data_IF_996666134765
#
_entry.id   IF_996666134765
#
_cell.length_a   1.000
_cell.length_b   1.000
_cell.length_c   1.000
_cell.angle_alpha   90.00
_cell.angle_beta   90.00
_cell.angle_gamma   90.00
#
_symmetry.space_group_name_H-M   'P 1'
#
loop_
_entity.id
_entity.type
_entity.pdbx_description
1 polymer ?
#
# COMPACT_ATOMS: atom_id res chain seq x y z
N UNK A 1 11.20 6.98 -4.09
CA UNK A 1 10.21 5.53 -5.06
C UNK A 1 9.33 6.78 -5.56
N UNK A 2 8.79 5.72 -7.00
CA UNK A 2 8.10 6.34 -7.77
C UNK A 2 6.75 4.85 -7.89
N UNK A 3 5.89 5.27 -6.86
CA UNK A 3 5.26 3.84 -6.82
C UNK A 3 3.71 3.60 -7.74
N UNK A 4 3.53 4.94 -8.83
CA UNK A 4 2.68 4.73 -10.00
C UNK A 4 3.45 3.66 -11.26
N UNK A 5 4.63 3.41 -10.64
CA UNK A 5 5.57 3.30 -12.14
C UNK A 5 5.40 1.22 -11.92
N UNK A 6 4.86 0.91 -10.56
CA UNK A 6 4.55 0.06 -9.84
C UNK A 6 3.49 -0.96 -10.00
N UNK A 7 3.56 -2.47 -9.80
CA UNK A 7 2.48 -3.24 -10.48
C UNK A 7 1.54 -2.64 -8.67
N UNK A 8 0.87 -2.96 -9.34
CA UNK A 8 -0.74 -2.84 -8.07
C UNK A 8 -0.75 -4.24 -7.86
N UNK A 9 -1.22 -4.51 -6.51
CA UNK A 9 -1.31 -5.61 -5.98
C UNK A 9 -2.58 -6.16 -5.31
N UNK A 10 -3.64 -4.80 -4.40
CA UNK A 10 -4.62 -4.61 -4.11
C UNK A 10 -5.16 -3.58 -3.90
N UNK A 11 -6.34 -3.26 -3.85
CA UNK A 11 -6.70 -1.56 -3.56
C UNK A 11 -8.54 -2.50 -2.69
N UNK A 12 -8.90 -1.22 -1.80
CA UNK A 12 -9.54 -1.16 -0.68
C UNK A 12 -10.49 0.06 -0.51
N UNK A 13 -11.51 0.50 -0.06
CA UNK A 13 -12.14 1.43 -0.23
C UNK A 13 -12.38 1.97 1.04
N UNK A 14 -12.32 2.87 2.29
CA UNK A 14 -13.13 3.07 3.02
C UNK A 14 -13.68 4.51 2.87
N UNK A 15 -15.19 3.78 3.42
CA UNK A 15 -16.79 4.43 2.55
C UNK A 15 -16.73 5.83 4.01
N UNK A 16 -16.49 5.29 5.37
CA UNK A 16 -16.41 5.90 6.60
C UNK A 16 -15.67 7.24 5.95
N UNK A 17 -14.59 7.19 5.79
CA UNK A 17 -12.99 7.94 5.49
C UNK A 17 -13.39 8.85 3.58
N UNK A 18 -14.09 8.11 3.16
CA UNK A 18 -14.40 8.91 1.59
C UNK A 18 -12.89 9.27 1.40
N UNK A 19 -12.01 7.62 1.31
CA UNK A 19 -10.91 7.17 0.58
C UNK A 19 -10.60 5.86 0.15
N UNK A 20 -9.30 6.35 -1.05
CA UNK A 20 -9.63 4.61 -1.58
C UNK A 20 -7.88 4.56 -1.44
N UNK A 21 -7.18 3.20 -1.31
CA UNK A 21 -6.03 3.06 -0.97
C UNK A 21 -5.82 1.92 -2.20
N UNK A 22 -4.74 1.89 -2.84
CA UNK A 22 -3.90 0.83 -3.57
C UNK A 22 -2.30 0.54 -2.71
N UNK A 23 -1.99 -0.67 -2.64
CA UNK A 23 -0.94 -1.19 -2.71
C UNK A 23 -0.24 -1.59 -3.91
N UNK A 24 0.66 -0.79 -4.08
CA UNK A 24 1.83 -1.20 -5.44
C UNK A 24 3.08 -1.89 -4.60
N UNK A 25 3.73 -2.62 -5.56
CA UNK A 25 5.17 -3.33 -4.92
C UNK A 25 6.06 -3.24 -6.15
N UNK A 26 6.89 -3.34 -5.65
CA UNK A 26 8.20 -3.23 -6.77
C UNK A 26 7.91 -4.73 -7.25
N UNK A 27 9.13 -4.65 -8.42
CA UNK A 27 9.60 -6.27 -9.09
C UNK A 27 10.04 -6.94 -8.35
N UNK A 28 10.57 -7.02 -6.96
CA UNK A 28 11.02 -8.07 -5.98
C UNK A 28 9.59 -8.34 -4.84
N UNK A 29 8.38 -7.31 -4.66
CA UNK A 29 7.38 -7.34 -3.97
C UNK A 29 6.59 -8.33 -4.84
N UNK A 30 6.73 -8.06 -6.17
CA UNK A 30 5.23 -9.10 -6.80
C UNK A 30 6.04 -10.51 -7.58
N UNK A 31 7.51 -10.34 -7.72
CA UNK A 31 7.72 -11.74 -7.59
C UNK A 31 7.87 -12.58 -6.51
N UNK A 32 7.77 -12.12 -5.06
CA UNK A 32 7.23 -12.86 -3.75
C UNK A 32 5.73 -13.49 -3.96
N UNK A 33 5.28 -12.69 -4.57
CA UNK A 33 3.76 -12.94 -4.77
C UNK A 33 3.43 -14.35 -5.47
N UNK A 34 4.15 -14.02 -6.74
CA UNK A 34 4.13 -14.94 -7.71
C UNK A 34 4.66 -16.59 -7.48
N UNK A 35 5.74 -16.55 -6.50
CA UNK A 35 6.26 -17.66 -6.28
C UNK A 35 5.42 -18.75 -5.41
N UNK A 36 4.92 -18.06 -4.69
CA UNK A 36 3.68 -18.48 -3.75
C UNK A 36 2.51 -19.55 -4.18
N UNK A 37 2.35 -19.12 -5.62
CA UNK A 37 1.05 -19.56 -5.61
C UNK A 37 -0.08 -19.07 -5.04
N UNK A 38 -1.51 -18.46 -5.57
CA UNK A 38 -2.68 -17.91 -4.26
C UNK A 38 -3.41 -18.84 -3.94
N UNK A 39 -2.33 -19.41 -2.63
CA UNK A 39 -3.24 -19.66 -2.04
C UNK A 39 -3.33 -18.79 -0.81
N UNK A 40 -4.50 -17.71 -0.88
CA UNK A 40 -4.82 -16.67 -0.23
C UNK A 40 -5.57 -16.45 1.26
N UNK A 41 -4.74 -18.26 2.07
CA UNK A 41 -5.26 -18.45 3.51
C UNK A 41 -4.30 -17.67 4.31
N UNK A 42 -3.35 -17.79 4.00
CA UNK A 42 -2.05 -16.96 4.74
C UNK A 42 -1.12 -15.71 4.47
N UNK A 43 -1.21 -14.80 5.44
CA UNK A 43 -0.68 -13.53 5.18
C UNK A 43 1.22 -13.30 3.94
N UNK A 44 0.87 -11.98 2.99
CA UNK A 44 1.71 -12.63 2.11
C UNK A 44 3.05 -12.29 2.64
N UNK A 45 4.44 -13.00 2.52
CA UNK A 45 5.63 -13.49 3.03
C UNK A 45 6.72 -12.68 1.81
N UNK A 46 7.55 -11.60 1.70
CA UNK A 46 7.93 -10.46 0.80
C UNK A 46 9.30 -10.79 1.45
N UNK A 47 10.25 -11.04 0.31
CA UNK A 47 11.62 -10.85 0.41
C UNK A 47 11.88 -9.95 0.79
N UNK A 48 13.41 -10.22 1.29
CA UNK A 48 14.29 -8.82 1.17
C UNK A 48 14.38 -8.36 -0.02
N UNK A 49 13.91 -6.92 0.33
CA UNK A 49 14.65 -5.71 -0.73
C UNK A 49 13.05 -5.34 -1.66
N UNK A 50 11.82 -5.91 -1.22
CA UNK A 50 10.75 -5.58 -1.20
C UNK A 50 10.59 -4.30 -0.63
N UNK A 51 9.17 -3.56 -1.86
CA UNK A 51 9.55 -2.57 -0.90
C UNK A 51 7.67 -2.07 -1.51
N UNK A 52 6.79 -1.62 -0.40
CA UNK A 52 5.70 -1.91 -0.77
C UNK A 52 5.19 -0.43 -0.75
N UNK A 53 4.20 0.46 -1.03
CA UNK A 53 3.64 1.75 -1.27
C UNK A 53 2.33 1.56 -1.13
N UNK A 54 1.73 1.94 0.02
CA UNK A 54 -0.10 1.98 0.04
C UNK A 54 -0.39 3.83 -0.12
N UNK A 55 -0.91 4.03 -1.02
CA UNK A 55 -1.07 4.99 -1.47
C UNK A 55 -2.58 5.29 -1.43
N UNK A 56 -3.06 6.70 -0.57
CA UNK A 56 -4.42 6.44 -0.17
C UNK A 56 -4.83 7.91 -1.17
N UNK A 57 -6.02 7.81 -1.44
CA UNK A 57 -6.86 8.98 -2.20
C UNK A 57 -8.02 9.46 -1.56
N UNK A 58 -8.32 10.71 -1.37
CA UNK A 58 -9.23 10.81 -1.09
C UNK A 58 -10.91 10.64 -2.74
N UNK A 59 -11.86 10.59 -1.95
CA UNK A 59 -12.58 9.76 -3.29
C UNK A 59 -13.19 11.18 -3.75
N UNK A 60 -13.51 11.62 -4.93
CA UNK A 60 -14.53 12.55 -5.25
C UNK A 60 -16.11 11.52 -6.01
N UNK A 61 -17.13 12.42 -5.84
CA UNK A 61 -18.08 11.58 -7.15
C UNK A 61 -17.43 11.47 -8.71
N UNK A 62 -17.98 11.08 -9.44
CA UNK A 62 -17.82 10.71 -10.74
C UNK A 62 -18.41 11.61 -11.50
N UNK A 63 -18.12 12.73 -12.10
CA UNK A 63 -19.23 13.61 -13.06
C UNK A 63 -19.74 13.04 -14.41
N UNK A 64 -19.30 11.90 -14.83
CA UNK A 64 -19.96 10.54 -15.68
C UNK A 64 -20.91 9.51 -15.05
N UNK A 65 -20.82 9.79 -13.94
CA UNK A 65 -21.62 8.41 -13.49
C UNK A 65 -22.35 8.51 -11.93
N UNK A 66 -23.40 8.62 -11.65
CA UNK A 66 -23.95 9.16 -10.38
C UNK A 66 -23.94 7.61 -9.83
N UNK A 67 -23.83 8.34 -8.05
CA UNK A 67 -23.37 7.04 -7.37
C UNK A 67 -21.73 6.38 -7.53
N UNK A 68 -21.11 6.85 -8.86
CA UNK A 68 -19.75 5.72 -8.60
C UNK A 68 -18.81 7.13 -7.87
N UNK A 69 -17.63 6.77 -7.87
CA UNK A 69 -16.19 7.58 -6.83
C UNK A 69 -15.34 6.89 -7.21
N UNK A 70 -14.58 7.91 -7.63
CA UNK A 70 -13.34 8.03 -8.42
C UNK A 70 -12.52 8.56 -7.38
N UNK A 71 -10.80 8.51 -7.38
CA UNK A 71 -9.93 9.11 -6.38
C UNK A 71 -9.49 10.33 -7.30
N UNK A 72 -9.04 11.09 -6.06
CA UNK A 72 -8.71 12.44 -6.64
C UNK A 72 -7.32 12.91 -6.27
N UNK A 73 -7.25 13.70 -4.95
CA UNK A 73 -5.78 14.10 -4.41
C UNK A 73 -5.33 13.14 -3.68
N UNK A 74 -4.52 12.16 -3.80
CA UNK A 74 -3.60 11.82 -2.91
C UNK A 74 -2.91 12.73 -1.29
N UNK A 75 -3.77 11.84 -0.18
CA UNK A 75 -3.65 12.07 1.02
C UNK A 75 -2.24 11.50 1.61
N UNK A 76 -2.12 9.97 1.43
CA UNK A 76 -1.24 9.89 2.17
C UNK A 76 -0.28 7.91 1.15
N UNK A 77 1.38 8.49 1.65
CA UNK A 77 2.22 7.15 0.70
C UNK A 77 2.38 7.41 2.20
N UNK A 78 2.83 5.57 2.26
CA UNK A 78 3.25 4.72 2.95
C UNK A 78 4.27 3.72 2.28
N UNK A 79 5.60 3.94 2.68
CA UNK A 79 6.30 2.73 2.60
C UNK A 79 6.88 1.71 3.17
N UNK A 80 6.69 0.46 2.64
CA UNK A 80 7.71 -0.48 3.45
C UNK A 80 8.57 -1.05 2.99
N UNK A 81 9.87 -0.82 3.37
CA UNK A 81 10.90 -2.08 2.83
C UNK A 81 10.84 -2.82 3.88
N UNK A 82 11.32 -3.99 3.25
CA UNK A 82 11.50 -5.19 3.98
C UNK A 82 13.18 -5.73 4.06
N UNK A 83 13.51 -5.58 4.83
CA UNK A 83 15.16 -6.06 5.63
C UNK A 83 15.43 -7.49 5.52
N UNK A 84 16.67 -7.75 5.06
CA UNK A 84 17.45 -9.05 5.17
C UNK A 84 16.49 -9.90 6.75
N UNK A 85 16.62 -10.99 6.84
CA UNK A 85 16.21 -12.00 8.04
C UNK A 85 17.18 -11.27 9.16
N UNK A 86 16.07 -10.98 10.32
CA UNK A 86 16.93 -10.20 11.31
C UNK A 86 17.36 -8.84 11.45
N UNK A 87 16.47 -8.50 10.22
CA UNK A 87 16.87 -6.87 10.27
C UNK A 87 15.31 -6.00 10.42
N UNK A 88 14.91 -4.90 11.13
CA UNK A 88 13.49 -4.01 11.55
C UNK A 88 13.41 -3.58 10.13
N UNK A 89 11.69 -4.17 9.30
CA UNK A 89 11.33 -3.54 8.42
C UNK A 89 11.45 -1.85 8.38
N UNK A 90 11.62 -1.06 7.86
CA UNK A 90 12.09 0.47 7.39
C UNK A 90 10.49 0.64 7.07
N UNK A 91 10.23 1.78 7.60
CA UNK A 91 8.86 2.59 7.25
C UNK A 91 8.56 4.21 7.09
N UNK A 92 8.22 4.47 5.80
CA UNK A 92 8.33 5.74 5.79
C UNK A 92 6.67 6.54 5.51
N UNK A 93 6.28 7.36 5.71
CA UNK A 93 5.24 8.21 5.72
C UNK A 93 5.21 9.88 5.37
N UNK A 94 4.60 9.99 4.05
CA UNK A 94 4.24 11.33 3.53
C UNK A 94 2.52 11.43 3.51
N UNK A 95 2.48 12.88 3.97
CA UNK A 95 0.91 13.17 4.69
C UNK A 95 0.81 15.08 4.53
N UNK A 96 -0.48 14.73 4.16
CA UNK A 96 -1.03 16.52 4.04
C UNK A 96 -0.75 16.80 2.41
N UNK A 97 -0.81 17.85 1.69
CA UNK A 97 -1.26 18.59 0.95
C UNK A 97 -0.07 18.57 -0.10
N UNK A 98 1.19 18.78 0.37
CA UNK A 98 2.25 18.47 -0.40
C UNK A 98 3.00 17.08 -0.25
N UNK A 99 2.58 16.10 0.74
CA UNK A 99 2.89 14.98 1.00
C UNK A 99 4.18 14.93 1.30
N UNK A 100 4.44 15.57 2.43
CA UNK A 100 5.83 15.92 3.04
C UNK A 100 6.25 14.83 4.03
N UNK A 101 7.13 14.31 4.20
CA UNK A 101 7.72 13.36 5.28
C UNK A 101 7.11 13.56 6.67
N UNK A 102 6.56 12.59 7.45
CA UNK A 102 5.60 12.83 8.11
C UNK A 102 5.88 11.54 8.88
N UNK A 103 6.04 11.90 10.47
CA UNK A 103 6.81 10.56 11.66
C UNK A 103 5.20 10.32 11.97
N UNK A 104 5.04 9.09 12.84
CA UNK A 104 4.44 9.22 13.88
C UNK A 104 5.18 8.34 15.23
N UNK A 105 4.50 7.79 16.03
CA UNK A 105 5.24 7.41 17.21
C UNK A 105 5.55 5.82 17.11
N UNK A 106 6.77 5.49 17.02
CA UNK A 106 7.38 4.07 16.58
C UNK A 106 6.57 3.15 16.63
N UNK A 107 5.63 2.91 17.81
CA UNK A 107 5.06 1.59 17.61
C UNK A 107 3.47 1.70 16.32
N UNK A 108 3.07 3.00 16.93
CA UNK A 108 2.52 3.73 15.23
C UNK A 108 2.75 2.72 13.81
N UNK A 109 3.93 3.15 13.93
CA UNK A 109 4.60 3.09 12.42
C UNK A 109 4.93 1.58 12.50
N UNK A 110 5.38 0.60 13.29
CA UNK A 110 4.94 -0.68 13.28
C UNK A 110 4.23 -1.39 13.05
N UNK A 111 3.00 -0.37 13.71
CA UNK A 111 1.51 -1.60 13.38
C UNK A 111 1.25 -1.34 11.93
N UNK A 112 1.37 -0.33 11.41
CA UNK A 112 1.01 0.65 10.08
C UNK A 112 2.07 -0.46 9.06
N UNK A 113 3.32 -0.81 9.31
CA UNK A 113 4.20 -1.68 8.76
C UNK A 113 3.39 -2.87 8.26
N UNK A 114 3.44 -3.27 9.56
CA UNK A 114 2.52 -4.62 10.11
C UNK A 114 0.85 -5.21 9.16
N UNK A 115 0.48 -4.21 9.55
CA UNK A 115 -0.74 -3.98 8.49
C UNK A 115 -0.31 -3.86 6.96
N UNK A 116 0.61 -3.09 6.26
CA UNK A 116 0.70 -3.55 5.01
C UNK A 116 1.08 -4.53 4.57
N UNK A 117 2.10 -4.86 5.02
CA UNK A 117 2.65 -6.43 4.75
C UNK A 117 1.60 -7.31 4.72
N UNK A 118 0.57 -7.41 5.82
CA UNK A 118 -0.39 -7.98 6.10
C UNK A 118 -1.83 -8.12 4.87
N UNK A 119 -1.51 -7.04 3.98
CA UNK A 119 -2.75 -6.86 2.98
C UNK A 119 -2.90 -7.85 1.53
N UNK A 120 -3.60 -8.67 1.15
CA UNK A 120 -3.79 -10.12 0.47
C UNK A 120 -3.79 -9.12 -0.47
N UNK A 121 -3.31 -9.56 -1.71
CA UNK A 121 -3.02 -9.34 -3.24
C UNK A 121 -4.68 -10.10 -3.78
N UNK A 122 -5.17 -9.26 -4.20
CA UNK A 122 -5.88 -9.90 -5.73
C UNK A 122 -5.46 -10.05 -7.01
N UNK A 123 -5.93 -11.11 -7.63
CA UNK A 123 -5.84 -11.40 -8.47
C UNK A 123 -6.75 -10.09 -9.56
N UNK A 124 -5.79 -9.52 -10.14
CA UNK A 124 -6.41 -8.25 -10.77
C UNK A 124 -6.39 -8.91 -13.00
N UNK A 125 -7.31 -8.79 -13.13
CA UNK A 125 -7.64 -9.33 -14.62
C UNK A 125 -7.01 -8.75 -15.37
#
# INVERSE_FOLDING_TARGET
>A
YQPLEWSAITMYVNPQDHTMATLYGNETAIRSLNLRGADAMTAPSYASGAVLALVTWAQRDDPHWFGARIPSTPQTIEFVQVQSKGGRNSYRRFAGVELAPSSTETATEAARAKFILGLAPVRLP
#
